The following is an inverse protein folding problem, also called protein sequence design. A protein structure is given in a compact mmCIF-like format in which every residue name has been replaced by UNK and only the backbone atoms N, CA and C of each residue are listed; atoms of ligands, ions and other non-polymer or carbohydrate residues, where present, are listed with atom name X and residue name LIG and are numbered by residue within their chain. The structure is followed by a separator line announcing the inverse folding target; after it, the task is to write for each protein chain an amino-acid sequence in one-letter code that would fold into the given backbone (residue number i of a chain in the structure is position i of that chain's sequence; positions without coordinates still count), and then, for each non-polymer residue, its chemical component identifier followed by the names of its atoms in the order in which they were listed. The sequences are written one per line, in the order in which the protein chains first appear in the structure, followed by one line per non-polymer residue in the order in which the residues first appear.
data_IF_162915443469
#
_entry.id   IF_162915443469
#
_cell.length_a   1.000
_cell.length_b   1.000
_cell.length_c   1.000
_cell.angle_alpha   90.00
_cell.angle_beta   90.00
_cell.angle_gamma   90.00
#
_symmetry.space_group_name_H-M   'P 1'
#
loop_
_entity.id
_entity.type
_entity.pdbx_description
1 polymer ?
#
# COMPACT_ATOMS: atom_id res chain seq x y z
N UNK A 1 -19.41 -14.51 -14.11
CA UNK A 1 -17.81 -14.67 -13.72
C UNK A 1 -16.69 -14.78 -14.86
N UNK A 2 -16.20 -13.82 -14.85
CA UNK A 2 -15.52 -13.98 -16.64
C UNK A 2 -13.92 -13.49 -15.62
N UNK A 3 -13.15 -14.78 -15.77
CA UNK A 3 -11.97 -15.03 -15.50
C UNK A 3 -10.84 -14.44 -16.49
N UNK A 4 -10.12 -13.53 -16.24
CA UNK A 4 -9.34 -13.54 -17.23
C UNK A 4 -7.74 -13.96 -16.89
N UNK A 5 -7.03 -14.63 -17.42
CA UNK A 5 -5.61 -14.71 -17.44
C UNK A 5 -4.75 -13.63 -17.62
N UNK A 6 -3.89 -13.18 -16.55
CA UNK A 6 -3.15 -12.57 -16.87
C UNK A 6 -0.95 -13.44 -16.89
N UNK A 7 -0.58 -13.47 -17.91
CA UNK A 7 0.25 -14.29 -18.17
C UNK A 7 2.14 -13.56 -17.44
N UNK A 8 2.83 -14.43 -16.25
CA UNK A 8 3.74 -13.27 -15.45
C UNK A 8 4.63 -14.31 -16.41
N UNK A 9 6.05 -13.83 -16.87
CA UNK A 9 7.38 -13.96 -17.15
C UNK A 9 8.10 -13.77 -16.25
N UNK A 10 9.08 -14.51 -15.28
CA UNK A 10 9.25 -14.49 -14.58
C UNK A 10 11.10 -13.94 -14.78
N UNK A 11 11.20 -12.57 -13.97
CA UNK A 11 12.22 -11.92 -14.40
C UNK A 11 12.23 -10.62 -14.79
N UNK A 12 10.91 -9.98 -15.29
CA UNK A 12 10.37 -8.59 -16.02
C UNK A 12 9.34 -8.23 -15.05
N UNK A 13 10.14 -6.81 -14.28
CA UNK A 13 9.24 -5.86 -13.95
C UNK A 13 8.44 -5.28 -14.22
N UNK A 14 7.16 -5.16 -13.70
CA UNK A 14 5.88 -4.67 -14.61
C UNK A 14 5.85 -3.83 -15.44
N UNK A 15 5.86 -4.02 -16.86
CA UNK A 15 6.35 -2.90 -18.31
C UNK A 15 4.76 -2.77 -18.30
N UNK A 16 4.28 -1.56 -18.07
CA UNK A 16 3.25 -0.82 -18.98
C UNK A 16 3.63 0.13 -20.50
N UNK A 17 3.78 -0.62 -21.47
CA UNK A 17 4.23 -0.21 -22.17
C UNK A 17 3.28 0.85 -22.84
N UNK A 18 3.46 1.99 -22.68
CA UNK A 18 2.60 3.09 -23.64
C UNK A 18 4.03 3.33 -24.31
N UNK A 19 3.90 3.47 -25.28
CA UNK A 19 4.83 3.22 -26.30
C UNK A 19 5.48 5.06 -26.52
N UNK A 20 6.64 5.25 -27.17
CA UNK A 20 7.68 6.75 -27.40
C UNK A 20 8.13 7.27 -26.74
N UNK A 21 9.31 6.61 -26.41
CA UNK A 21 10.53 7.31 -26.65
C UNK A 21 10.70 8.66 -25.13
N UNK A 22 11.35 7.97 -24.36
CA UNK A 22 12.01 8.95 -23.12
C UNK A 22 12.92 8.14 -22.50
N UNK A 23 14.18 8.08 -22.59
CA UNK A 23 15.29 7.48 -21.89
C UNK A 23 14.94 7.26 -20.63
N UNK A 24 14.97 5.75 -20.05
CA UNK A 24 14.60 5.55 -18.86
C UNK A 24 15.36 5.90 -17.76
N UNK A 25 16.01 6.82 -17.16
CA UNK A 25 16.54 7.16 -15.78
C UNK A 25 16.04 6.03 -14.86
N UNK A 26 16.61 5.03 -15.00
CA UNK A 26 16.70 4.39 -14.06
C UNK A 26 17.41 4.44 -12.86
N UNK A 27 16.65 5.16 -11.81
CA UNK A 27 17.04 5.40 -10.77
C UNK A 27 17.26 4.57 -9.74
N UNK A 28 17.96 3.84 -9.91
CA UNK A 28 18.09 2.39 -8.60
C UNK A 28 18.12 3.29 -7.20
N UNK A 29 16.55 3.04 -6.39
CA UNK A 29 16.52 3.21 -5.18
C UNK A 29 17.05 2.41 -4.26
N UNK A 30 18.65 2.62 -4.30
CA UNK A 30 19.43 1.85 -2.92
C UNK A 30 18.30 2.21 -1.58
N UNK A 31 17.90 1.54 -1.04
CA UNK A 31 16.65 1.72 0.49
C UNK A 31 17.33 2.32 1.54
N UNK A 32 18.46 2.32 1.30
CA UNK A 32 19.59 3.21 2.52
C UNK A 32 19.76 4.35 2.33
N UNK A 33 18.60 5.25 2.57
CA UNK A 33 18.71 6.82 2.77
C UNK A 33 19.41 6.41 4.36
N UNK A 34 20.79 7.39 4.56
CA UNK A 34 21.39 7.81 5.59
C UNK A 34 20.94 8.32 6.75
N UNK A 35 20.87 8.13 7.44
CA UNK A 35 20.59 8.92 8.91
C UNK A 35 19.03 9.08 9.31
N UNK A 36 18.74 7.52 9.32
CA UNK A 36 17.43 7.56 10.09
C UNK A 36 17.40 5.88 11.48
N UNK A 37 18.69 5.70 11.82
CA UNK A 37 18.41 4.93 13.15
C UNK A 37 18.04 4.54 13.82
N UNK A 38 17.46 5.89 14.34
CA UNK A 38 16.66 5.91 15.53
C UNK A 38 15.09 5.57 15.72
N UNK A 39 15.02 5.49 17.25
CA UNK A 39 13.54 4.74 17.26
C UNK A 39 12.49 5.94 17.49
N UNK A 40 11.46 5.62 16.36
CA UNK A 40 10.05 7.02 16.26
C UNK A 40 9.76 6.54 17.94
N UNK A 41 9.21 7.51 18.47
CA UNK A 41 7.82 7.50 19.86
C UNK A 41 6.84 7.89 19.66
N UNK A 42 5.82 7.15 19.95
CA UNK A 42 3.91 8.32 19.75
C UNK A 42 4.41 8.82 20.95
N UNK A 43 4.06 10.16 20.80
CA UNK A 43 3.87 11.57 21.95
C UNK A 43 2.44 11.75 22.54
N UNK A 44 1.50 11.29 21.59
CA UNK A 44 0.19 11.41 21.78
C UNK A 44 -0.50 10.88 20.61
N UNK A 45 -1.98 10.66 20.97
CA UNK A 45 -2.95 10.15 20.12
C UNK A 45 -4.67 10.25 19.89
N UNK A 46 -4.71 10.87 18.97
CA UNK A 46 -6.51 11.62 19.74
C UNK A 46 -7.51 11.01 18.39
N UNK A 47 -8.52 10.92 18.41
CA UNK A 47 -9.77 10.49 17.88
C UNK A 47 -10.33 11.62 17.06
N UNK A 48 -9.70 11.64 15.78
CA UNK A 48 -10.39 12.87 14.97
C UNK A 48 -11.84 12.94 14.35
N UNK A 49 -12.08 11.56 14.08
CA UNK A 49 -13.10 10.94 13.60
C UNK A 49 -13.25 9.57 13.79
N UNK A 50 -14.62 9.16 14.03
CA UNK A 50 -15.39 7.86 14.16
C UNK A 50 -16.66 7.47 13.64
N UNK A 51 -16.06 6.27 12.37
CA UNK A 51 -17.64 5.74 11.98
C UNK A 51 -17.35 3.95 11.63
N UNK A 52 -17.87 3.36 10.70
CA UNK A 52 -17.12 2.41 10.15
C UNK A 52 -15.55 2.66 10.02
N UNK A 53 -14.45 3.77 10.08
CA UNK A 53 -13.39 3.45 9.97
C UNK A 53 -12.86 4.76 10.68
N UNK A 54 -11.69 4.78 11.19
CA UNK A 54 -11.45 5.60 12.37
C UNK A 54 -10.28 6.12 11.95
N UNK A 55 -10.26 7.75 12.01
CA UNK A 55 -9.05 8.55 11.74
C UNK A 55 -8.41 9.31 13.13
N UNK A 56 -7.44 8.90 13.23
CA UNK A 56 -6.46 9.08 14.63
C UNK A 56 -5.61 10.45 13.95
N UNK A 57 -5.20 11.58 14.89
CA UNK A 57 -4.36 12.52 14.66
C UNK A 57 -3.09 11.76 15.68
N UNK A 58 -2.22 11.39 14.66
CA UNK A 58 -0.85 11.07 15.70
C UNK A 58 0.11 12.04 15.72
N UNK A 59 0.48 12.42 17.45
CA UNK A 59 1.50 13.03 17.50
C UNK A 59 2.68 11.96 17.71
N UNK A 60 4.33 12.10 16.61
CA UNK A 60 5.27 11.64 17.26
C UNK A 60 6.46 12.20 17.25
N UNK A 61 7.57 11.78 17.98
CA UNK A 61 9.23 12.36 17.92
C UNK A 61 9.77 11.73 16.68
N UNK A 62 10.65 12.44 16.26
CA UNK A 62 11.34 11.61 15.09
C UNK A 62 12.85 11.85 16.30
N UNK A 63 13.43 10.81 15.89
CA UNK A 63 15.04 10.30 16.18
C UNK A 63 16.27 11.89 16.18
N UNK A 64 15.49 12.59 15.31
CA UNK A 64 16.24 14.30 14.97
C UNK A 64 15.61 15.22 15.97
N UNK A 65 14.38 14.83 17.30
CA UNK A 65 13.81 15.53 18.01
C UNK A 65 12.61 15.88 17.49
N UNK A 66 12.74 16.41 16.36
CA UNK A 66 11.29 16.72 15.80
C UNK A 66 10.26 16.07 16.01
N UNK A 67 8.74 16.98 16.66
CA UNK A 67 7.39 16.92 16.05
C UNK A 67 6.90 17.02 15.48
N UNK A 68 6.27 15.92 15.20
CA UNK A 68 5.57 16.05 13.93
C UNK A 68 3.83 15.09 13.83
N UNK A 69 3.00 15.95 13.34
CA UNK A 69 1.39 15.64 13.56
C UNK A 69 1.37 15.02 12.02
N UNK A 70 0.50 14.18 12.16
CA UNK A 70 -0.17 13.39 10.90
C UNK A 70 -1.51 12.60 11.05
N UNK A 71 -2.26 12.39 10.20
CA UNK A 71 -3.42 11.51 10.42
C UNK A 71 -3.39 9.84 10.09
N UNK A 72 -4.18 9.00 11.13
CA UNK A 72 -3.52 7.72 10.63
C UNK A 72 -5.02 7.26 10.59
N UNK A 73 -5.27 6.89 8.95
CA UNK A 73 -6.13 5.61 8.77
C UNK A 73 -6.59 4.33 9.43
N UNK A 74 -6.93 3.45 10.21
CA UNK A 74 -7.39 2.66 10.95
C UNK A 74 -8.12 2.30 12.45
N UNK A 75 -7.74 1.00 12.61
CA UNK A 75 -8.28 0.53 14.08
C UNK A 75 -7.58 0.12 14.82
N UNK A 76 -7.45 0.57 16.11
CA UNK A 76 -6.47 -0.27 17.49
C UNK A 76 -7.00 -1.57 17.34
N UNK A 77 -8.13 -2.18 16.99
CA UNK A 77 -7.93 -3.45 17.63
C UNK A 77 -7.50 -4.03 16.36
N UNK A 78 -7.52 -3.76 15.29
CA UNK A 78 -6.53 -4.57 13.92
C UNK A 78 -4.73 -4.07 14.42
N UNK A 79 -4.26 -3.53 14.99
CA UNK A 79 -2.96 -2.91 15.75
C UNK A 79 -2.67 -2.16 14.25
N UNK A 80 -3.56 -1.05 13.17
CA UNK A 80 -3.70 -0.18 12.63
C UNK A 80 -2.95 -1.53 11.21
N UNK A 81 -2.93 -2.57 11.62
CA UNK A 81 -2.80 -3.28 10.39
C UNK A 81 -3.39 -3.88 9.27
N UNK A 82 -3.37 -3.71 7.83
CA UNK A 82 -4.13 -4.29 6.96
C UNK A 82 -3.46 -5.07 6.09
N UNK A 83 -4.13 -6.17 5.28
CA UNK A 83 -3.43 -7.37 4.39
C UNK A 83 -3.90 -6.85 3.13
N UNK A 84 -2.55 -7.26 2.65
CA UNK A 84 -3.02 -7.40 1.13
C UNK A 84 -2.00 -9.07 0.36
N UNK A 85 -2.98 -9.53 -0.33
CA UNK A 85 -2.36 -10.93 -1.09
C UNK A 85 -2.03 -10.74 -2.66
N UNK A 86 -0.95 -11.32 -2.95
CA UNK A 86 -0.54 -11.68 -4.24
C UNK A 86 -0.46 -12.89 -4.86
N UNK A 87 -1.64 -13.32 -5.32
CA UNK A 87 -2.20 -14.88 -5.38
C UNK A 87 -1.77 -15.35 -6.47
N UNK A 88 -0.59 -16.22 -6.76
CA UNK A 88 0.22 -16.04 -8.05
C UNK A 88 0.26 -17.74 -7.79
N UNK A 89 0.03 -18.06 -8.60
CA UNK A 89 0.37 -19.43 -9.25
C UNK A 89 1.27 -19.97 -10.50
N UNK A 90 1.90 -21.04 -9.30
CA UNK A 90 3.64 -21.20 -10.29
C UNK A 90 3.54 -21.93 -10.83
N UNK A 91 2.07 -22.89 -11.48
CA UNK A 91 1.99 -23.70 -12.09
C UNK A 91 1.15 -23.08 -13.90
N UNK A 92 0.75 -22.24 -13.45
CA UNK A 92 -0.01 -21.90 -14.63
C UNK A 92 0.68 -20.02 -15.14
N UNK A 93 1.50 -19.50 -14.26
CA UNK A 93 2.43 -18.21 -14.38
C UNK A 93 1.28 -17.29 -13.94
N UNK A 94 0.19 -17.58 -13.10
CA UNK A 94 -1.10 -16.23 -13.43
C UNK A 94 -1.30 -16.22 -12.09
N UNK A 95 -1.64 -14.71 -12.04
CA UNK A 95 -2.61 -14.07 -10.82
C UNK A 95 -3.75 -13.55 -11.01
N UNK A 96 -4.43 -14.10 -9.74
CA UNK A 96 -6.27 -13.92 -9.51
C UNK A 96 -6.54 -12.67 -8.94
N UNK A 97 -7.24 -12.26 -9.58
CA UNK A 97 -8.13 -10.74 -9.41
C UNK A 97 -9.44 -10.55 -9.06
N UNK A 98 -9.81 -10.36 -8.18
CA UNK A 98 -10.86 -10.10 -8.02
C UNK A 98 -11.68 -9.08 -8.35
N UNK A 99 -13.23 -8.92 -9.06
CA UNK A 99 -13.70 -7.80 -9.82
C UNK A 99 -14.95 -7.13 -8.96
N UNK A 100 -15.17 -6.37 -7.95
CA UNK A 100 -16.13 -5.87 -7.35
C UNK A 100 -16.14 -4.19 -7.48
N UNK A 101 -17.32 -3.66 -6.67
CA UNK A 101 -17.42 -2.29 -6.50
C UNK A 101 -16.75 -1.72 -5.35
N UNK A 102 -15.75 -0.59 -5.37
CA UNK A 102 -15.27 0.44 -5.24
C UNK A 102 -15.63 1.37 -4.60
N UNK A 103 -16.09 1.44 -2.95
CA UNK A 103 -17.17 2.57 -2.71
C UNK A 103 -16.25 4.24 -3.01
N UNK A 104 -15.22 3.98 -2.65
CA UNK A 104 -13.96 5.11 -2.61
C UNK A 104 -13.95 5.94 -3.62
N UNK A 105 -14.13 5.16 -5.18
CA UNK A 105 -13.86 5.63 -6.15
C UNK A 105 -15.15 5.53 -6.81
N UNK A 106 -16.34 5.07 -6.33
CA UNK A 106 -16.90 4.98 -7.01
C UNK A 106 -17.78 4.52 -8.18
N UNK A 107 -16.64 2.92 -8.39
CA UNK A 107 -16.59 2.44 -9.26
C UNK A 107 -16.05 0.51 -9.26
N UNK A 108 -16.11 -0.17 -10.43
CA UNK A 108 -16.60 -1.57 -10.48
C UNK A 108 -14.81 -1.49 -11.02
N UNK A 109 -14.14 -2.61 -10.06
CA UNK A 109 -12.44 -2.53 -10.70
C UNK A 109 -12.00 -3.99 -10.20
N UNK A 110 -11.08 -3.83 -10.88
CA UNK A 110 -10.31 -5.19 -10.58
C UNK A 110 -8.96 -5.16 -9.62
N UNK A 111 -8.79 -5.64 -8.73
CA UNK A 111 -8.40 -5.57 -7.62
C UNK A 111 -7.66 -7.11 -6.69
N UNK A 112 -6.84 -6.88 -5.95
CA UNK A 112 -6.08 -8.15 -5.21
C UNK A 112 -7.03 -8.12 -3.88
N UNK A 113 -7.27 -9.27 -3.69
CA UNK A 113 -7.42 -9.80 -2.66
C UNK A 113 -7.03 -9.08 -1.09
N UNK A 114 -7.77 -8.13 -0.34
CA UNK A 114 -7.27 -7.43 0.82
C UNK A 114 -7.80 -7.35 1.89
N UNK A 115 -7.55 -6.77 3.13
CA UNK A 115 -8.56 -6.87 4.40
C UNK A 115 -8.01 -6.29 4.90
N UNK A 116 -8.41 -4.88 5.72
CA UNK A 116 -8.20 -4.39 6.66
C UNK A 116 -9.96 -4.33 7.72
N UNK A 117 -9.26 -3.74 8.87
CA UNK A 117 -10.14 -3.71 9.81
C UNK A 117 -10.25 -2.11 10.47
#
# INVERSE_FOLDING_TARGET
MILRRACFVPGSLFQVSSGRGRKALTRLYSSESPEFSGKFSILDEKVSFQRYQTVYERLIRYPNGKRVSFDVFGNPRSDFKSVFVFPYDTRTKTVTLLREYIPGINEVMWGFTAGGF
#
